data_IF_491553012237
#
_entry.id   IF_491553012237
#
_cell.length_a   1.000
_cell.length_b   1.000
_cell.length_c   1.000
_cell.angle_alpha   90.00
_cell.angle_beta   90.00
_cell.angle_gamma   90.00
#
_symmetry.space_group_name_H-M   'P 1'
#
loop_
_entity.id
_entity.type
_entity.pdbx_description
1 polymer ?
#
# COMPACT_ATOMS: atom_id res chain seq x y z
N UNK A 1 -10.14 15.23 3.88
CA UNK A 1 -8.60 14.55 3.42
C UNK A 1 -8.00 14.33 4.33
N UNK A 2 -8.48 14.17 6.25
CA UNK A 2 -7.76 14.81 6.81
C UNK A 2 -7.06 13.14 8.25
N UNK A 3 -8.68 12.29 7.79
CA UNK A 3 -8.34 10.97 8.56
C UNK A 3 -7.07 10.78 8.62
N UNK A 4 -6.46 10.39 7.51
CA UNK A 4 -4.87 9.74 7.75
C UNK A 4 -3.65 10.77 6.94
N UNK A 5 -3.86 11.99 6.65
CA UNK A 5 -3.27 13.37 6.31
C UNK A 5 -2.69 12.78 4.92
N UNK A 6 -2.82 12.17 4.19
CA UNK A 6 -2.42 12.09 3.00
C UNK A 6 -3.07 12.19 1.77
N UNK A 7 -2.48 12.74 0.38
CA UNK A 7 -3.62 13.04 -0.78
C UNK A 7 -4.32 11.94 -1.52
N UNK A 8 -5.04 12.31 -2.02
CA UNK A 8 -5.94 11.88 -3.19
C UNK A 8 -5.22 10.43 -4.01
N UNK A 9 -4.40 11.18 -4.00
CA UNK A 9 -3.43 10.33 -5.22
C UNK A 9 -2.73 9.21 -4.73
N UNK A 10 -2.34 9.26 -2.97
CA UNK A 10 -1.96 8.44 -2.73
C UNK A 10 -2.74 7.28 -2.17
N UNK A 11 -3.68 8.13 -1.90
CA UNK A 11 -5.13 6.69 -1.36
C UNK A 11 -5.77 6.63 -2.79
N UNK A 12 -5.67 6.91 -4.03
CA UNK A 12 -5.76 5.98 -5.06
C UNK A 12 -4.82 5.12 -5.49
N UNK A 13 -3.75 5.15 -5.02
CA UNK A 13 -2.95 4.41 -5.63
C UNK A 13 -2.80 3.38 -4.77
N UNK A 14 -3.16 3.39 -3.37
CA UNK A 14 -3.33 2.04 -2.49
C UNK A 14 -4.22 1.39 -3.15
N UNK A 15 -5.55 1.76 -3.26
CA UNK A 15 -6.28 1.12 -3.34
C UNK A 15 -6.68 0.63 -4.66
N UNK A 16 -5.71 1.13 -5.53
CA UNK A 16 -5.40 0.26 -6.59
C UNK A 16 -4.50 -0.76 -6.55
N UNK A 17 -3.60 -1.07 -5.92
CA UNK A 17 -2.62 -2.20 -5.78
C UNK A 17 -3.12 -2.77 -4.88
N UNK A 18 -4.54 -2.57 -3.78
CA UNK A 18 -5.18 -3.66 -3.20
C UNK A 18 -6.36 -4.32 -3.97
N UNK A 19 -6.59 -3.50 -5.19
CA UNK A 19 -7.27 -4.29 -6.03
C UNK A 19 -6.80 -5.21 -7.13
N UNK A 20 -5.86 -4.94 -7.82
CA UNK A 20 -4.62 -5.45 -8.10
C UNK A 20 -4.17 -7.01 -7.38
N UNK A 21 -4.06 -6.91 -6.36
CA UNK A 21 -3.64 -8.09 -5.85
C UNK A 21 -4.56 -9.07 -5.15
N UNK A 22 -5.71 -8.50 -5.20
CA UNK A 22 -7.20 -9.55 -5.66
C UNK A 22 -7.16 -10.18 -4.18
N UNK A 23 -6.67 -9.76 -3.01
CA UNK A 23 -6.65 -10.42 -1.39
C UNK A 23 -7.75 -9.66 -0.51
N UNK A 24 -8.26 -11.08 0.09
CA UNK A 24 -9.15 -10.28 1.01
C UNK A 24 -8.52 -9.63 1.83
N UNK A 25 -9.61 -8.51 2.25
CA UNK A 25 -8.95 -7.58 4.08
C UNK A 25 -9.04 -8.15 4.90
N UNK A 26 -9.66 -9.37 5.30
CA UNK A 26 -9.46 -10.60 6.44
C UNK A 26 -7.71 -11.04 6.08
N UNK A 27 -7.56 -11.79 4.91
CA UNK A 27 -5.93 -12.11 5.09
C UNK A 27 -5.29 -10.98 5.01
N UNK A 28 -5.16 -9.72 4.40
CA UNK A 28 -4.41 -8.31 4.62
C UNK A 28 -3.89 -8.25 5.99
N UNK A 29 -5.28 -8.33 6.63
CA UNK A 29 -5.32 -8.01 8.24
C UNK A 29 -3.92 -9.15 9.33
N UNK A 30 -4.30 -10.15 8.69
CA UNK A 30 -3.11 -11.16 9.49
C UNK A 30 -1.70 -11.30 8.87
N UNK A 31 -1.66 -10.31 7.91
CA UNK A 31 -0.05 -10.40 7.05
C UNK A 31 0.63 -9.88 8.12
N UNK A 32 1.97 -10.06 8.57
CA UNK A 32 2.95 -9.32 8.96
C UNK A 32 2.94 -7.71 8.31
N UNK A 33 3.13 -6.48 8.74
CA UNK A 33 3.13 -5.07 8.78
C UNK A 33 4.63 -5.03 7.49
N UNK A 34 5.12 -5.78 7.61
CA UNK A 34 6.38 -5.75 6.77
C UNK A 34 6.00 -6.16 5.26
N UNK A 35 5.49 -7.48 5.51
CA UNK A 35 5.12 -8.01 3.99
C UNK A 35 4.00 -7.28 3.53
N UNK A 36 2.95 -6.54 3.80
CA UNK A 36 2.06 -5.39 3.62
C UNK A 36 2.33 -4.11 2.70
N UNK A 37 3.39 -3.41 3.33
CA UNK A 37 4.29 -2.75 2.84
C UNK A 37 4.70 -3.03 1.49
N UNK A 38 5.86 -4.16 1.63
CA UNK A 38 6.28 -4.59 0.42
C UNK A 38 5.33 -5.05 -0.83
N UNK A 39 4.31 -5.30 -0.03
CA UNK A 39 2.98 -5.70 -0.81
C UNK A 39 2.74 -4.19 -1.81
N UNK A 40 2.57 -3.57 -1.14
CA UNK A 40 2.33 -1.94 -1.47
C UNK A 40 3.65 -1.02 -2.28
N UNK A 41 4.16 -1.57 -1.28
CA UNK A 41 5.48 -0.34 -1.74
C UNK A 41 6.56 -0.84 -1.91
N UNK A 42 7.12 -2.39 -3.19
CA UNK A 42 8.09 -2.74 -3.35
C UNK A 42 9.55 -1.86 -3.32
N UNK A 43 10.56 -2.54 -2.57
CA UNK A 43 12.00 -1.86 -2.90
C UNK A 43 12.23 -1.49 -3.77
N UNK A 44 12.05 -2.53 -4.71
CA UNK A 44 12.64 -2.11 -6.16
C UNK A 44 11.90 -0.86 -6.95
N UNK A 45 11.25 -0.03 -6.12
CA UNK A 45 10.02 1.45 -6.93
C UNK A 45 10.71 2.23 -5.60
N UNK A 46 11.46 1.91 -4.38
CA UNK A 46 11.92 3.36 -3.89
C UNK A 46 12.86 4.34 -4.48
N UNK A 47 12.56 5.10 -5.05
CA UNK A 47 13.52 6.25 -5.45
C UNK A 47 14.29 6.34 -4.57
N UNK A 48 15.54 6.16 -5.14
CA UNK A 48 16.58 6.72 -3.93
C UNK A 48 16.52 7.86 -4.12
N UNK A 49 16.34 9.26 -3.22
CA UNK A 49 16.98 10.18 -2.79
C UNK A 49 18.13 10.29 -2.76
N UNK A 50 18.71 10.18 -3.86
CA UNK A 50 20.55 11.15 -3.99
C UNK A 50 20.48 12.34 -4.26
#
# INVERSE_FOLDING_TARGET
>A
MDRYKIGSGTLNLIMSRYHANGIPIEELRMMAPKEVENLFYPQKNLQRKD
#
